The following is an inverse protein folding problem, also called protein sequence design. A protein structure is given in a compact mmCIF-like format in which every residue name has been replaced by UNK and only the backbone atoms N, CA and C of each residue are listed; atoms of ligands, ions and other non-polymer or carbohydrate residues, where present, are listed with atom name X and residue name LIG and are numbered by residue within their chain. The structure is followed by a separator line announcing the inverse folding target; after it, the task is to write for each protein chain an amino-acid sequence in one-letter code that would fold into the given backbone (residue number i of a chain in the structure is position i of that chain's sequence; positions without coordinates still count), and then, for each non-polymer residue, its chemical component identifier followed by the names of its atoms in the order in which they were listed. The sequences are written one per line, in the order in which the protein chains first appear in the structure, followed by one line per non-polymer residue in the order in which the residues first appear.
data_IF_550798391627
#
_entry.id   IF_550798391627
#
_cell.length_a   1.000
_cell.length_b   1.000
_cell.length_c   1.000
_cell.angle_alpha   90.00
_cell.angle_beta   90.00
_cell.angle_gamma   90.00
#
_symmetry.space_group_name_H-M   'P 1'
#
loop_
_entity.id
_entity.type
_entity.pdbx_description
1 polymer ?
#
# COMPACT_ATOMS: atom_id res chain seq x y z
N UNK A 1 -27.41 -6.94 0.71
CA UNK A 1 -26.27 -6.12 1.90
C UNK A 1 -25.17 -6.43 0.47
N UNK A 2 -25.02 -5.06 -0.04
CA UNK A 2 -23.52 -4.88 -0.80
C UNK A 2 -22.19 -5.02 0.11
N UNK A 3 -21.46 -5.58 0.08
CA UNK A 3 -20.60 -6.16 1.06
C UNK A 3 -19.46 -5.00 1.22
N UNK A 4 -19.09 -4.33 2.45
CA UNK A 4 -17.91 -3.12 2.46
C UNK A 4 -16.40 -3.83 1.97
N UNK A 5 -16.38 -5.15 2.13
CA UNK A 5 -15.66 -6.16 1.18
C UNK A 5 -15.14 -5.76 0.04
N UNK A 6 -16.37 -5.53 -1.43
CA UNK A 6 -15.82 -5.45 -2.43
C UNK A 6 -15.26 -3.71 -2.95
N UNK A 7 -15.44 -2.96 -1.88
CA UNK A 7 -14.89 -1.30 -1.99
C UNK A 7 -13.64 -1.66 -1.48
N UNK A 8 -13.19 -1.95 -0.36
CA UNK A 8 -11.77 -2.49 0.39
C UNK A 8 -10.96 -2.96 -0.21
N UNK A 9 -11.34 -4.46 -1.11
CA UNK A 9 -10.33 -5.20 -2.03
C UNK A 9 -9.95 -4.38 -2.88
N UNK A 10 -11.05 -3.52 -3.63
CA UNK A 10 -10.65 -2.44 -4.77
C UNK A 10 -9.76 -1.67 -4.39
N UNK A 11 -9.37 -1.32 -3.50
CA UNK A 11 -8.47 -0.23 -3.02
C UNK A 11 -7.28 -0.46 -2.54
N UNK A 12 -7.31 -2.12 -2.00
CA UNK A 12 -6.12 -2.22 -1.51
C UNK A 12 -5.52 -3.25 -3.17
N UNK A 13 -6.25 -3.45 -3.89
CA UNK A 13 -5.63 -3.93 -5.41
C UNK A 13 -4.65 -2.50 -6.01
N UNK A 14 -5.80 -1.22 -5.77
CA UNK A 14 -5.09 -0.12 -6.24
C UNK A 14 -4.21 0.21 -6.02
N UNK A 15 -3.79 -0.24 -4.86
CA UNK A 15 -2.70 0.25 -3.76
C UNK A 15 -1.46 -0.80 -4.39
N UNK A 16 -1.74 -1.87 -3.92
CA UNK A 16 -0.62 -2.50 -4.31
C UNK A 16 -0.18 -2.75 -6.06
N UNK A 17 -0.96 -1.99 -6.80
CA UNK A 17 -0.36 -1.70 -8.19
C UNK A 17 0.41 -0.53 -8.45
N UNK A 18 -0.16 0.64 -7.31
CA UNK A 18 0.72 1.67 -7.20
C UNK A 18 2.39 1.59 -6.70
N UNK A 19 1.91 0.26 -5.89
CA UNK A 19 3.74 0.08 -5.41
C UNK A 19 4.88 -0.66 -6.12
N UNK A 20 3.78 -1.40 -7.02
CA UNK A 20 4.75 -2.27 -7.90
C UNK A 20 4.98 -1.65 -8.99
N UNK A 21 4.05 -0.26 -9.66
CA UNK A 21 4.49 0.80 -10.22
C UNK A 21 5.68 1.81 -10.10
N UNK A 22 5.85 1.70 -8.13
CA UNK A 22 7.13 2.87 -7.89
C UNK A 22 7.42 2.35 -6.80
N UNK A 23 8.42 1.42 -6.63
CA UNK A 23 8.91 0.31 -5.90
C UNK A 23 9.62 1.12 -4.89
N UNK A 24 9.65 1.19 -3.74
CA UNK A 24 10.32 1.77 -2.65
C UNK A 24 9.76 3.23 -2.44
N UNK A 25 8.79 3.28 -3.04
CA UNK A 25 7.31 4.88 -2.42
C UNK A 25 7.43 4.75 -0.91
N UNK A 26 7.41 6.25 -0.98
CA UNK A 26 7.12 6.40 1.05
C UNK A 26 5.49 6.57 1.06
N UNK A 27 5.20 6.27 2.68
CA UNK A 27 3.91 6.23 2.81
C UNK A 27 3.39 7.88 2.50
N UNK A 28 3.64 9.01 2.33
CA UNK A 28 3.41 9.80 2.36
C UNK A 28 3.26 9.82 0.28
N UNK A 29 3.68 9.65 -0.40
CA UNK A 29 3.92 9.84 -1.59
C UNK A 29 2.51 8.73 -2.17
N UNK A 30 2.64 7.57 -1.85
CA UNK A 30 1.61 6.80 -1.82
C UNK A 30 0.35 7.02 -1.05
N UNK A 31 0.24 7.93 -0.32
CA UNK A 31 -1.16 8.48 -0.12
C UNK A 31 -1.79 10.12 -0.50
N UNK A 32 -0.43 10.47 -1.32
CA UNK A 32 -0.68 11.65 -2.37
C UNK A 32 -1.69 10.78 -3.57
N UNK A 33 -0.99 9.93 -4.29
CA UNK A 33 -1.67 8.83 -5.46
C UNK A 33 -2.90 8.51 -4.78
N UNK A 34 -3.40 7.90 -3.73
CA UNK A 34 -4.36 7.16 -3.51
C UNK A 34 -5.47 8.28 -3.34
N UNK A 35 -5.48 10.11 -3.08
CA UNK A 35 -5.78 11.11 -3.03
C UNK A 35 -6.64 10.68 -1.43
N UNK A 36 -6.18 10.48 -0.32
CA UNK A 36 -6.22 10.09 0.68
C UNK A 36 -5.47 10.41 1.99
N UNK A 37 -5.66 10.93 3.20
CA UNK A 37 -4.79 11.67 3.52
C UNK A 37 -3.86 10.44 4.70
N UNK A 38 -4.73 9.20 5.27
CA UNK A 38 -4.40 8.34 6.14
C UNK A 38 -4.67 6.95 5.07
N UNK A 39 -3.74 5.75 4.90
CA UNK A 39 -3.64 4.30 4.48
C UNK A 39 -2.99 3.18 5.19
N UNK A 40 -2.67 3.93 6.18
CA UNK A 40 -1.77 2.90 7.33
C UNK A 40 -2.61 1.04 7.37
N UNK A 41 -3.98 0.93 7.37
CA UNK A 41 -4.78 -0.02 7.95
C UNK A 41 -4.81 -0.50 6.54
N UNK A 42 -5.07 0.04 5.61
CA UNK A 42 -4.69 -0.48 3.93
C UNK A 42 -3.14 -1.29 3.71
N UNK A 43 -2.26 -0.76 4.79
CA UNK A 43 -0.77 -1.08 3.77
C UNK A 43 -0.20 -2.18 4.85
N UNK A 44 -1.10 -1.87 6.10
CA UNK A 44 -0.91 -3.39 7.16
C UNK A 44 -1.18 -4.40 6.43
N UNK A 45 -2.64 -4.35 6.21
CA UNK A 45 -3.13 -5.45 5.17
C UNK A 45 -2.83 -6.02 4.39
N UNK A 46 -2.15 -5.28 3.07
CA UNK A 46 -0.82 -5.73 2.43
C UNK A 46 0.20 -6.03 2.86
N UNK A 47 0.74 -5.91 3.82
CA UNK A 47 2.01 -6.59 4.56
C UNK A 47 1.47 -7.68 5.30
N UNK A 48 0.26 -7.83 6.00
CA UNK A 48 -0.12 -9.02 6.88
C UNK A 48 -0.20 -10.17 5.79
N UNK A 49 -0.48 -9.85 3.88
CA UNK A 49 -1.16 -11.17 3.26
C UNK A 49 0.54 -11.10 2.60
N UNK A 50 1.24 -10.70 2.69
CA UNK A 50 2.79 -10.58 2.27
C UNK A 50 2.82 -10.34 0.78
N UNK A 51 1.80 -9.29 0.70
CA UNK A 51 2.06 -9.15 -1.06
C UNK A 51 2.98 -7.15 -1.15
N UNK A 52 3.11 -6.85 -0.03
CA UNK A 52 4.03 -5.70 -0.18
C UNK A 52 4.96 -6.29 1.16
N UNK A 53 6.24 -5.85 1.26
CA UNK A 53 7.23 -5.73 2.32
C UNK A 53 7.81 -4.32 2.62
N UNK A 54 8.13 -3.72 3.63
CA UNK A 54 8.63 -2.54 4.14
C UNK A 54 10.29 -2.39 4.74
N UNK A 55 10.98 -1.79 3.68
CA UNK A 55 12.80 -1.09 4.22
C UNK A 55 12.40 0.03 4.95
N UNK A 56 13.38 -0.02 6.33
CA UNK A 56 14.03 1.29 6.65
C UNK A 56 14.85 1.79 6.12
N UNK A 57 15.46 3.36 5.58
CA UNK A 57 16.34 3.68 5.23
C UNK A 57 16.36 4.62 6.23
N UNK A 58 17.37 5.35 6.35
CA UNK A 58 17.53 6.26 7.62
C UNK A 58 16.53 6.35 8.79
N UNK A 59 15.68 7.71 8.64
CA UNK A 59 14.52 8.00 9.08
C UNK A 59 13.00 7.01 8.41
N UNK A 60 13.66 7.21 6.98
CA UNK A 60 11.98 7.04 5.82
C UNK A 60 12.18 5.28 5.39
N UNK A 61 11.07 5.27 5.99
CA UNK A 61 10.05 3.55 5.14
C UNK A 61 9.76 4.03 3.60
N UNK A 62 9.90 2.87 2.96
CA UNK A 62 10.00 2.43 1.59
C UNK A 62 8.91 1.56 1.54
N UNK A 63 8.16 1.35 0.54
CA UNK A 63 7.37 -0.14 0.66
C UNK A 63 7.85 -0.79 -1.21
N UNK A 64 7.75 -1.87 -0.92
CA UNK A 64 8.01 -3.03 -2.04
C UNK A 64 6.99 -3.79 -2.08
N UNK A 65 7.03 -4.69 -3.64
CA UNK A 65 5.71 -5.64 -3.86
C UNK A 65 6.99 -6.99 -3.74
N UNK A 66 6.40 -7.78 -3.54
CA UNK A 66 6.88 -8.82 -3.12
C UNK A 66 7.74 -9.66 -4.65
N UNK A 67 7.51 -9.12 -5.42
CA UNK A 67 8.23 -9.57 -6.62
C UNK A 67 9.42 -8.49 -7.16
N UNK A 68 9.55 -7.88 -5.95
CA UNK A 68 10.46 -6.46 -6.08
C UNK A 68 11.73 -7.01 -4.78
#
# INVERSE_FOLDING_TARGET
MKTNDGAREKTLARMLSLIKKHPGIRPSELNRLLKREHSAGLRNALIRRRFVWKKKVGVAVHYYSKNY
#
